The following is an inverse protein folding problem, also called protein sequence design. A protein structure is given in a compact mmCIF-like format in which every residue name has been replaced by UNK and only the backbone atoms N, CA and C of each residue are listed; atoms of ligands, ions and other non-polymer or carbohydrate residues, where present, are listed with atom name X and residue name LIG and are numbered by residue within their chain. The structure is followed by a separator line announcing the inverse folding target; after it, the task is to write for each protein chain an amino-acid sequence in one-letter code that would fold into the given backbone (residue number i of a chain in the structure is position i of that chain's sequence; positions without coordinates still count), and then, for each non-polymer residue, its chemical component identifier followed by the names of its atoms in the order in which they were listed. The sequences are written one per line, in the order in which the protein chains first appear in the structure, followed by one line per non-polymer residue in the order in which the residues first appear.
data_IF_739451504851
#
_entry.id   IF_739451504851
#
_cell.length_a   1.000
_cell.length_b   1.000
_cell.length_c   1.000
_cell.angle_alpha   90.00
_cell.angle_beta   90.00
_cell.angle_gamma   90.00
#
_symmetry.space_group_name_H-M   'P 1'
#
loop_
_entity.id
_entity.type
_entity.pdbx_description
1 polymer ?
#
# COMPACT_ATOMS: atom_id res chain seq x y z
N UNK A 1 -13.43 -5.94 -13.94
CA UNK A 1 -14.36 -5.50 -12.25
C UNK A 1 -15.78 -6.20 -12.56
N UNK A 2 -16.01 -6.22 -11.82
CA UNK A 2 -17.48 -6.55 -11.85
C UNK A 2 -18.53 -5.05 -12.61
N UNK A 3 -19.16 -5.33 -13.22
CA UNK A 3 -19.98 -4.16 -13.57
C UNK A 3 -20.55 -3.60 -12.79
N UNK A 4 -21.23 -2.06 -12.71
CA UNK A 4 -21.40 -1.14 -11.94
C UNK A 4 -23.56 -1.94 -11.94
N UNK A 5 -23.81 -2.23 -12.53
CA UNK A 5 -24.98 -2.66 -12.21
C UNK A 5 -25.15 -4.34 -11.52
N UNK A 6 -24.03 -4.68 -11.74
CA UNK A 6 -23.89 -6.00 -10.89
C UNK A 6 -23.17 -5.69 -9.81
N UNK A 7 -22.40 -4.72 -9.12
CA UNK A 7 -22.41 -4.19 -8.12
C UNK A 7 -23.88 -3.81 -7.16
N UNK A 8 -24.03 -2.87 -7.95
CA UNK A 8 -25.56 -1.83 -7.28
C UNK A 8 -26.53 -3.83 -6.74
N UNK A 9 -26.91 -4.52 -8.05
CA UNK A 9 -27.54 -5.81 -7.58
C UNK A 9 -27.02 -6.32 -5.90
N UNK A 10 -25.49 -6.35 -5.71
CA UNK A 10 -24.76 -7.50 -4.67
C UNK A 10 -24.88 -5.98 -3.41
N UNK A 11 -25.23 -5.05 -3.43
CA UNK A 11 -25.35 -4.31 -2.36
C UNK A 11 -26.76 -3.51 -2.07
N UNK A 12 -27.31 -3.92 -3.27
CA UNK A 12 -29.16 -3.31 -2.40
C UNK A 12 -29.25 -3.49 -1.22
N UNK A 13 -28.86 -4.73 -0.66
CA UNK A 13 -29.24 -5.08 1.09
C UNK A 13 -28.77 -3.93 2.06
N UNK A 14 -27.86 -3.20 1.35
CA UNK A 14 -26.48 -2.58 2.72
C UNK A 14 -27.23 -1.31 2.94
N UNK A 15 -26.97 -0.50 4.19
CA UNK A 15 -27.53 0.94 4.21
C UNK A 15 -27.21 2.00 3.43
N UNK A 16 -27.99 2.83 2.91
CA UNK A 16 -27.97 3.53 2.00
C UNK A 16 -26.44 4.62 2.05
N UNK A 17 -26.04 4.53 3.09
CA UNK A 17 -25.15 5.49 3.72
C UNK A 17 -23.93 4.65 3.22
N UNK A 18 -23.61 3.43 3.35
CA UNK A 18 -22.54 2.67 2.71
C UNK A 18 -22.36 2.02 1.56
N UNK A 19 -23.85 1.99 0.83
CA UNK A 19 -23.67 1.51 -0.22
C UNK A 19 -23.63 2.75 -1.41
N UNK A 20 -23.62 4.16 -1.02
CA UNK A 20 -22.79 5.33 -1.80
C UNK A 20 -21.96 5.49 -1.53
N UNK A 21 -21.27 5.06 -0.59
CA UNK A 21 -19.61 4.97 -0.19
C UNK A 21 -18.51 4.40 -1.32
N UNK A 22 -19.43 3.07 -1.79
CA UNK A 22 -19.02 2.02 -2.09
C UNK A 22 -18.91 2.05 -3.70
N UNK A 23 -20.17 2.89 -4.10
CA UNK A 23 -20.40 3.10 -5.54
C UNK A 23 -19.54 4.36 -5.84
N UNK A 24 -19.07 5.15 -4.53
CA UNK A 24 -18.05 6.42 -5.38
C UNK A 24 -16.42 5.52 -5.12
N UNK A 25 -16.34 4.48 -4.47
CA UNK A 25 -15.13 4.08 -4.13
C UNK A 25 -14.56 2.89 -5.70
N UNK A 26 -16.21 2.25 -6.35
CA UNK A 26 -15.77 2.06 -7.89
C UNK A 26 -15.71 2.50 -8.70
N UNK A 27 -16.02 4.06 -8.51
CA UNK A 27 -15.53 4.88 -9.73
C UNK A 27 -14.47 5.66 -9.53
N UNK A 28 -14.00 5.71 -8.18
CA UNK A 28 -12.73 6.14 -8.12
C UNK A 28 -11.76 4.95 -8.58
N UNK A 29 -11.74 3.86 -8.21
CA UNK A 29 -11.13 3.01 -8.86
C UNK A 29 -11.17 2.74 -10.76
N UNK A 30 -12.42 2.74 -11.13
CA UNK A 30 -12.44 2.87 -12.00
C UNK A 30 -11.91 4.02 -13.40
N UNK A 31 -11.83 5.53 -12.36
CA UNK A 31 -11.18 6.54 -13.45
C UNK A 31 -9.78 6.34 -12.66
N UNK A 32 -9.28 5.60 -11.58
CA UNK A 32 -8.01 5.82 -10.91
C UNK A 32 -6.96 4.91 -12.26
N UNK A 33 -8.34 3.63 -12.65
CA UNK A 33 -7.54 2.67 -13.74
C UNK A 33 -7.35 2.94 -15.10
N UNK A 34 -7.82 4.18 -15.48
CA UNK A 34 -7.91 4.85 -16.96
C UNK A 34 -9.00 4.35 -17.89
N UNK A 35 -10.19 4.11 -17.16
CA UNK A 35 -10.91 3.97 -17.79
C UNK A 35 -12.34 4.96 -18.19
N UNK A 36 -12.74 5.18 -18.91
CA UNK A 36 -13.74 6.44 -19.48
C UNK A 36 -14.83 6.35 -18.82
N UNK A 37 -15.11 6.35 -17.82
CA UNK A 37 -16.60 6.33 -16.59
C UNK A 37 -16.54 7.51 -16.00
N UNK A 38 -15.82 8.65 -16.75
CA UNK A 38 -16.44 10.04 -16.01
C UNK A 38 -18.02 10.59 -16.15
N UNK A 39 -18.27 10.11 -17.67
CA UNK A 39 -19.40 10.34 -17.83
C UNK A 39 -20.53 10.12 -17.14
N UNK A 40 -20.37 8.62 -16.67
CA UNK A 40 -21.17 7.30 -16.19
C UNK A 40 -21.30 8.30 -14.72
N UNK A 41 -20.39 8.39 -13.93
CA UNK A 41 -20.01 9.12 -13.03
C UNK A 41 -20.79 10.59 -12.89
N UNK A 42 -20.67 11.64 -13.83
CA UNK A 42 -21.38 12.41 -13.99
C UNK A 42 -22.87 12.62 -13.86
N UNK A 43 -23.66 11.66 -14.31
CA UNK A 43 -24.94 11.29 -14.29
C UNK A 43 -25.29 10.49 -12.90
N UNK A 44 -24.30 9.57 -12.26
CA UNK A 44 -24.46 8.97 -10.91
C UNK A 44 -24.28 10.38 -9.90
N UNK A 45 -23.15 11.28 -9.82
CA UNK A 45 -23.81 12.26 -8.90
C UNK A 45 -24.47 13.24 -9.26
N UNK A 46 -25.20 13.44 -10.43
CA UNK A 46 -26.57 14.55 -10.52
C UNK A 46 -27.54 14.00 -9.93
N UNK A 47 -27.72 12.93 -10.67
CA UNK A 47 -29.09 12.02 -10.32
C UNK A 47 -29.23 11.43 -9.38
N UNK A 48 -28.05 10.65 -8.01
CA UNK A 48 -28.20 9.88 -7.01
C UNK A 48 -27.72 11.04 -5.92
N UNK A 49 -26.52 11.11 -6.22
CA UNK A 49 -25.74 11.99 -4.92
C UNK A 49 -26.40 13.18 -4.86
N UNK A 50 -26.75 14.39 -5.48
CA UNK A 50 -27.08 15.63 -5.41
C UNK A 50 -28.82 15.74 -5.48
N UNK A 51 -29.36 14.60 -5.71
CA UNK A 51 -30.86 14.59 -5.54
C UNK A 51 -31.58 14.03 -4.34
N UNK A 52 -30.97 13.46 -3.86
CA UNK A 52 -31.07 12.81 -2.58
C UNK A 52 -30.33 13.44 -0.87
N UNK A 53 -31.24 12.80 0.10
CA UNK A 53 -30.55 13.07 1.20
C UNK A 53 -28.78 12.28 1.55
N UNK A 54 -28.06 13.35 1.15
CA UNK A 54 -26.52 12.59 0.92
C UNK A 54 -25.89 13.09 2.01
N UNK A 55 -24.69 12.44 2.36
CA UNK A 55 -24.17 12.49 3.94
C UNK A 55 -22.93 13.44 3.25
N UNK A 56 -22.25 14.65 3.80
CA UNK A 56 -21.01 15.44 3.34
C UNK A 56 -19.91 14.60 2.56
N UNK A 57 -19.44 13.62 3.94
CA UNK A 57 -18.76 12.55 3.02
C UNK A 57 -18.48 12.07 1.36
N UNK A 58 -19.64 11.49 0.84
CA UNK A 58 -19.58 11.01 -0.11
C UNK A 58 -20.05 12.43 -1.27
N UNK A 59 -20.11 13.45 -0.91
CA UNK A 59 -19.87 14.66 -1.67
C UNK A 59 -18.46 15.10 -2.26
N UNK A 60 -17.70 14.79 -1.07
CA UNK A 60 -16.16 15.05 -0.83
C UNK A 60 -15.40 14.21 -1.47
N UNK A 61 -15.73 12.59 -0.93
CA UNK A 61 -15.26 12.07 -2.20
C UNK A 61 -15.75 11.79 -3.64
N UNK A 62 -16.46 12.24 -4.10
CA UNK A 62 -16.53 12.69 -5.74
C UNK A 62 -15.74 14.36 -5.91
N UNK A 63 -15.50 14.90 -4.74
CA UNK A 63 -14.08 15.94 -5.18
C UNK A 63 -12.99 15.28 -5.53
N UNK A 64 -13.07 13.89 -5.02
CA UNK A 64 -11.29 12.83 -5.48
C UNK A 64 -12.02 12.52 -6.73
N UNK A 65 -12.80 12.02 -7.08
CA UNK A 65 -12.95 11.50 -7.99
C UNK A 65 -13.05 12.47 -9.85
N UNK A 66 -13.54 13.62 -9.19
CA UNK A 66 -13.33 14.70 -10.28
C UNK A 66 -11.75 15.18 -10.43
N UNK A 67 -10.76 15.10 -9.50
CA UNK A 67 -9.67 15.62 -9.16
C UNK A 67 -9.00 14.46 -9.67
N UNK A 68 -9.29 13.34 -9.88
CA UNK A 68 -8.68 12.22 -10.35
C UNK A 68 -8.77 11.67 -11.99
N UNK A 69 -9.54 12.45 -12.08
CA UNK A 69 -10.07 13.09 -13.97
C UNK A 69 -9.33 13.66 -14.16
N UNK A 70 -8.97 14.53 -13.59
CA UNK A 70 -8.26 16.06 -14.05
C UNK A 70 -9.24 17.21 -14.27
N UNK A 71 -10.54 16.92 -13.62
CA UNK A 71 -11.65 18.29 -13.74
C UNK A 71 -11.26 18.81 -12.46
N UNK A 72 -10.03 20.16 -12.55
CA UNK A 72 -9.90 20.42 -11.24
C UNK A 72 -10.90 21.36 -11.01
N UNK A 73 -11.51 21.83 -11.75
CA UNK A 73 -13.06 22.88 -11.67
C UNK A 73 -13.93 22.42 -10.94
N UNK A 74 -14.34 21.23 -11.10
CA UNK A 74 -15.46 20.69 -10.30
C UNK A 74 -14.67 20.13 -9.11
N UNK A 75 -13.65 19.86 -8.81
CA UNK A 75 -13.14 19.70 -7.61
C UNK A 75 -12.99 20.40 -6.61
N UNK A 76 -12.20 21.66 -7.39
CA UNK A 76 -12.57 22.76 -6.63
C UNK A 76 -14.08 23.49 -6.11
N UNK A 77 -14.75 23.42 -6.79
CA UNK A 77 -15.84 23.67 -6.39
C UNK A 77 -16.55 23.05 -5.39
N UNK A 78 -16.65 21.76 -5.58
CA UNK A 78 -17.39 21.07 -4.47
C UNK A 78 -16.26 21.18 -3.19
N UNK A 79 -14.76 21.65 -3.19
CA UNK A 79 -13.56 21.99 -1.95
C UNK A 79 -14.52 23.35 -1.24
N UNK A 80 -14.68 24.39 -2.05
CA UNK A 80 -14.94 25.74 -1.84
C UNK A 80 -16.46 25.56 -1.18
N UNK A 81 -16.85 24.66 -1.33
CA UNK A 81 -18.88 24.89 -0.79
C UNK A 81 -18.81 23.65 0.65
N UNK A 82 -18.48 22.36 0.23
CA UNK A 82 -18.33 21.44 0.95
C UNK A 82 -16.70 20.99 2.06
N UNK A 83 -15.29 21.87 1.64
CA UNK A 83 -14.35 21.64 2.12
C UNK A 83 -14.05 22.42 3.15
N UNK A 84 -14.91 23.18 4.32
CA UNK A 84 -15.18 24.54 4.93
C UNK A 84 -15.40 23.66 6.01
N UNK A 85 -14.94 24.35 7.83
CA UNK A 85 -15.45 23.76 8.93
C UNK A 85 -15.61 22.15 8.92
N UNK A 86 -14.79 21.23 8.82
CA UNK A 86 -14.80 19.83 9.04
C UNK A 86 -14.10 19.29 9.93
N UNK A 87 -14.79 18.97 11.24
CA UNK A 87 -14.98 18.51 12.20
C UNK A 87 -14.61 17.00 12.35
N UNK A 88 -14.80 16.14 11.07
CA UNK A 88 -14.67 14.74 10.94
C UNK A 88 -13.29 14.36 10.44
N UNK A 89 -12.73 13.27 11.33
CA UNK A 89 -11.22 13.05 10.45
C UNK A 89 -11.10 12.44 8.98
N UNK A 90 -12.39 11.67 8.79
CA UNK A 90 -11.95 11.22 7.55
C UNK A 90 -12.54 12.36 6.32
N UNK A 91 -13.38 13.25 6.69
CA UNK A 91 -13.76 14.60 5.84
C UNK A 91 -12.38 15.34 6.13
N UNK A 92 -11.84 15.38 6.81
CA UNK A 92 -10.36 16.28 6.60
C UNK A 92 -9.68 15.82 5.51
N UNK A 93 -8.98 14.46 5.87
CA UNK A 93 -8.13 13.71 5.26
C UNK A 93 -8.50 13.84 3.45
N UNK A 94 -9.83 13.67 3.25
CA UNK A 94 -10.45 13.88 1.86
C UNK A 94 -10.31 14.74 1.42
N UNK A 95 -10.64 15.64 2.38
CA UNK A 95 -9.97 17.23 1.73
C UNK A 95 -8.90 17.95 1.35
N UNK A 96 -7.92 17.49 2.31
CA UNK A 96 -6.69 17.74 2.56
C UNK A 96 -6.46 17.27 1.26
N UNK A 97 -6.44 15.78 1.01
CA UNK A 97 -5.90 14.83 -0.25
C UNK A 97 -6.20 15.69 -1.82
N UNK A 98 -7.69 16.38 -1.89
CA UNK A 98 -7.75 16.37 -2.97
C UNK A 98 -7.66 17.77 -2.80
N UNK A 99 -7.03 18.61 -2.02
CA UNK A 99 -6.44 19.67 -2.64
C UNK A 99 -5.37 19.56 -2.95
N UNK A 100 -4.41 18.40 -2.35
CA UNK A 100 -2.96 18.17 -2.95
C UNK A 100 -2.89 17.71 -4.17
N UNK A 101 -4.19 17.12 -4.84
CA UNK A 101 -4.17 15.96 -5.95
C UNK A 101 -4.63 17.04 -6.95
N UNK A 102 -5.22 18.44 -6.69
CA UNK A 102 -5.48 19.35 -7.95
C UNK A 102 -4.23 20.36 -8.09
N UNK A 103 -3.57 20.69 -7.09
CA UNK A 103 -2.15 20.65 -6.75
C UNK A 103 -2.10 22.41 -5.81
N UNK A 104 -3.27 22.23 -4.93
CA UNK A 104 -3.29 22.85 -3.63
C UNK A 104 -2.63 22.94 -2.78
N UNK A 105 -1.94 23.69 -1.87
CA UNK A 105 -1.15 23.61 -0.82
C UNK A 105 -2.07 22.97 0.62
N UNK A 106 -2.09 21.93 1.51
CA UNK A 106 -3.15 21.60 2.12
C UNK A 106 -2.78 22.54 2.99
N UNK A 107 -3.77 23.17 3.78
CA UNK A 107 -4.19 23.79 5.25
C UNK A 107 -3.70 22.72 6.17
N UNK A 108 -2.88 23.05 6.88
CA UNK A 108 -2.81 22.16 8.00
C UNK A 108 -3.86 21.98 9.55
N UNK A 109 -4.06 20.63 9.90
CA UNK A 109 -5.23 20.27 10.85
C UNK A 109 -4.08 19.33 11.96
N UNK A 110 -4.27 19.62 12.88
CA UNK A 110 -4.08 18.30 13.62
C UNK A 110 -4.45 17.01 13.52
N UNK A 111 -5.85 16.72 12.67
CA UNK A 111 -6.32 15.57 12.12
C UNK A 111 -6.30 14.33 11.12
N UNK A 112 -4.77 15.07 10.24
CA UNK A 112 -4.18 15.15 9.06
C UNK A 112 -3.49 13.63 9.32
N UNK A 113 -3.69 12.57 8.19
CA UNK A 113 -3.52 11.31 9.17
C UNK A 113 -1.69 11.23 7.99
N UNK A 114 -0.30 10.55 8.54
CA UNK A 114 0.58 10.56 7.75
C UNK A 114 0.64 10.19 6.41
N UNK A 115 -0.08 9.27 5.89
CA UNK A 115 0.01 9.31 4.59
C UNK A 115 -0.53 10.11 3.42
N UNK A 116 -1.85 10.67 4.00
CA UNK A 116 -1.97 12.16 3.82
C UNK A 116 -1.07 13.16 3.25
N UNK A 117 -0.30 13.52 4.05
CA UNK A 117 0.65 14.59 4.44
C UNK A 117 1.95 14.23 3.52
N UNK A 118 2.67 12.97 3.90
CA UNK A 118 3.43 12.32 2.65
C UNK A 118 2.74 12.81 0.81
N UNK A 119 1.40 12.02 0.70
CA UNK A 119 0.86 12.75 -0.34
C UNK A 119 1.28 13.40 -0.78
N UNK A 120 0.72 14.31 0.14
CA UNK A 120 0.95 15.66 -0.56
C UNK A 120 2.07 16.82 -0.77
N UNK A 121 3.20 16.19 0.07
CA UNK A 121 4.47 16.56 -0.46
C UNK A 121 4.75 16.54 -1.48
N UNK A 122 4.41 15.25 -2.28
CA UNK A 122 4.81 14.93 -3.62
C UNK A 122 4.26 15.24 -4.93
N UNK A 123 2.75 15.68 -3.95
CA UNK A 123 1.23 15.92 -5.17
C UNK A 123 1.79 17.33 -5.45
N UNK A 124 2.35 18.67 -4.46
CA UNK A 124 2.27 19.80 -4.57
C UNK A 124 4.13 20.83 -4.87
N UNK A 125 3.86 20.98 -5.54
CA UNK A 125 5.27 21.62 -6.18
C UNK A 125 5.86 22.67 -5.01
N UNK A 126 6.69 22.34 -4.54
CA UNK A 126 7.30 23.25 -3.08
C UNK A 126 6.41 23.47 -1.88
N UNK A 127 6.01 21.94 -1.70
CA UNK A 127 5.04 21.74 -0.46
C UNK A 127 6.25 20.96 0.39
N UNK A 128 6.45 21.91 1.38
CA UNK A 128 7.67 20.69 2.40
C UNK A 128 6.50 20.70 3.69
N UNK A 129 6.51 19.24 4.19
CA UNK A 129 5.46 18.65 5.49
C UNK A 129 6.16 18.79 6.70
N UNK A 130 7.84 18.75 6.64
CA UNK A 130 8.19 19.05 7.66
C UNK A 130 7.79 19.91 9.20
N UNK A 131 7.43 21.47 9.35
CA UNK A 131 7.13 21.84 10.00
C UNK A 131 5.12 21.25 10.54
N UNK A 132 4.89 20.72 9.77
CA UNK A 132 3.38 20.24 9.77
C UNK A 132 3.46 19.00 10.85
N UNK A 133 4.23 18.13 10.28
CA UNK A 133 4.82 17.11 10.43
C UNK A 133 5.02 16.76 12.16
N UNK A 134 6.15 17.94 12.56
CA UNK A 134 6.68 17.68 13.81
C UNK A 134 5.61 18.63 14.35
N UNK A 135 4.29 19.42 14.35
CA UNK A 135 2.75 19.75 15.07
C UNK A 135 2.28 18.41 15.34
N UNK A 136 2.33 17.17 14.58
CA UNK A 136 1.57 16.21 15.27
C UNK A 136 1.92 15.11 16.10
N UNK A 137 3.17 15.80 16.74
CA UNK A 137 3.78 14.93 17.99
C UNK A 137 3.85 14.02 17.85
N UNK A 138 4.69 13.05 16.68
CA UNK A 138 5.18 11.76 16.11
C UNK A 138 5.74 10.94 16.73
N UNK A 139 4.93 9.80 17.57
CA UNK A 139 6.82 8.92 18.22
C UNK A 139 7.12 8.96 17.07
N UNK A 140 8.35 7.60 17.45
CA UNK A 140 9.85 7.08 17.13
C UNK A 140 9.41 6.73 15.58
N UNK A 141 8.21 5.92 15.40
CA UNK A 141 8.14 4.88 14.49
C UNK A 141 7.47 5.71 13.32
N UNK A 142 6.30 6.86 13.80
CA UNK A 142 5.65 7.52 12.85
C UNK A 142 7.19 8.21 12.25
N UNK A 143 8.21 8.82 12.89
CA UNK A 143 8.89 9.41 12.43
C UNK A 143 9.98 8.96 11.76
N UNK A 144 9.90 7.61 11.84
CA UNK A 144 10.65 6.65 11.13
C UNK A 144 10.03 6.34 9.63
N UNK A 145 8.72 6.18 9.30
CA UNK A 145 7.84 5.97 8.84
C UNK A 145 8.03 6.72 7.83
N UNK A 146 7.69 8.30 8.43
CA UNK A 146 7.35 9.69 7.38
C UNK A 146 9.01 10.30 6.52
N UNK A 147 10.31 9.57 7.37
CA UNK A 147 11.24 9.88 6.31
C UNK A 147 11.59 9.36 5.16
N UNK A 148 11.24 7.82 5.50
CA UNK A 148 10.79 6.95 4.22
C UNK A 148 9.86 7.34 3.33
N UNK A 149 8.82 7.49 3.85
CA UNK A 149 8.34 8.34 2.74
C UNK A 149 7.92 9.57 2.28
N UNK A 150 8.94 10.32 3.34
CA UNK A 150 9.76 11.21 2.23
C UNK A 150 10.15 11.23 1.12
N UNK A 151 11.68 10.40 1.05
CA UNK A 151 13.01 10.53 0.17
C UNK A 151 12.83 9.60 -1.24
N UNK A 152 11.36 8.74 -0.51
CA UNK A 152 10.83 7.63 -1.94
C UNK A 152 9.26 8.03 -2.36
N UNK A 153 8.76 8.08 -3.38
CA UNK A 153 7.29 8.20 -3.74
C UNK A 153 6.85 6.92 -3.99
N UNK A 154 7.57 5.95 -4.69
CA UNK A 154 7.32 4.23 -5.02
C UNK A 154 8.66 4.12 -4.92
N UNK A 155 9.11 2.48 -5.53
CA UNK A 155 10.34 1.86 -5.39
C UNK A 155 10.89 1.99 -6.17
N UNK A 156 10.28 2.80 -7.44
CA UNK A 156 11.36 3.81 -8.37
C UNK A 156 11.38 4.91 -8.66
N UNK A 157 10.45 6.07 -7.77
CA UNK A 157 10.58 7.30 -7.88
C UNK A 157 11.02 7.84 -6.68
N UNK A 158 11.99 9.07 -6.30
CA UNK A 158 12.70 9.23 -5.49
C UNK A 158 11.71 10.35 -4.80
N UNK A 159 11.85 10.68 -4.01
CA UNK A 159 11.42 12.52 -3.43
C UNK A 159 12.06 13.74 -4.49
N UNK A 160 11.62 14.96 -4.24
CA UNK A 160 12.20 15.96 -4.81
C UNK A 160 13.34 16.31 -3.37
N UNK A 161 14.57 16.77 -4.24
CA UNK A 161 16.00 16.68 -3.54
C UNK A 161 15.95 17.57 -2.22
N UNK A 162 15.08 18.73 -2.42
CA UNK A 162 14.76 19.51 -1.00
C UNK A 162 13.97 18.25 0.35
N UNK A 163 13.08 17.91 -0.18
CA UNK A 163 12.76 16.84 0.63
C UNK A 163 13.74 15.31 1.03
N UNK A 164 14.46 15.44 0.33
CA UNK A 164 15.56 14.30 1.05
C UNK A 164 16.24 15.15 1.95
N UNK A 165 16.53 16.43 1.38
CA UNK A 165 17.63 17.04 2.48
C UNK A 165 16.92 17.13 3.83
N UNK A 166 15.86 17.39 3.64
CA UNK A 166 14.91 17.45 4.93
C UNK A 166 15.01 15.73 5.41
N UNK A 167 14.34 14.87 5.16
CA UNK A 167 14.65 13.50 5.85
C UNK A 167 16.05 13.34 6.17
N UNK A 168 17.44 14.06 5.44
CA UNK A 168 18.88 13.62 6.03
C UNK A 168 18.84 14.51 7.64
N UNK A 169 18.37 15.66 7.20
CA UNK A 169 18.41 16.28 8.87
C UNK A 169 17.65 15.80 9.67
N UNK A 170 16.37 15.74 9.46
CA UNK A 170 15.78 14.30 10.71
C UNK A 170 15.92 13.06 11.19
N UNK A 171 17.22 12.49 10.06
CA UNK A 171 17.85 11.18 10.48
C UNK A 171 18.39 11.56 11.51
N UNK A 172 19.40 12.93 11.62
CA UNK A 172 19.68 12.73 13.28
C UNK A 172 19.33 12.30 14.81
N UNK A 173 17.61 12.81 14.25
CA UNK A 173 16.80 12.63 15.88
C UNK A 173 16.19 11.37 16.17
N UNK A 174 16.94 10.31 14.67
CA UNK A 174 16.37 8.76 15.37
C UNK A 174 17.30 8.59 16.12
N UNK A 175 16.78 7.15 17.31
CA UNK A 175 17.39 6.97 18.63
C UNK A 175 17.69 5.75 17.98
N UNK A 176 16.13 4.66 17.54
CA UNK A 176 16.29 3.57 17.62
C UNK A 176 17.23 2.95 16.28
N UNK A 177 18.04 2.05 16.89
CA UNK A 177 19.10 1.79 15.89
C UNK A 177 18.81 0.72 14.41
N UNK A 178 17.53 0.08 14.86
CA UNK A 178 16.87 -0.27 13.71
C UNK A 178 16.06 0.28 12.82
N UNK A 179 15.44 1.22 13.18
CA UNK A 179 15.07 2.23 12.44
C UNK A 179 15.71 2.92 11.37
N UNK A 180 16.77 3.49 12.27
CA UNK A 180 18.20 4.18 12.04
C UNK A 180 18.34 3.65 10.63
N UNK A 181 19.34 2.17 10.49
CA UNK A 181 19.47 1.21 9.83
C UNK A 181 18.70 1.35 8.25
N UNK A 182 16.93 1.53 8.47
CA UNK A 182 15.84 0.99 7.36
C UNK A 182 16.20 2.70 7.02
N UNK A 183 16.34 3.62 8.06
CA UNK A 183 15.97 4.77 7.28
C UNK A 183 17.12 5.42 6.33
N UNK A 184 18.12 4.79 6.71
CA UNK A 184 19.95 4.99 5.68
C UNK A 184 19.34 4.28 4.70
N UNK A 185 18.98 3.29 4.33
CA UNK A 185 18.86 2.35 3.13
C UNK A 185 18.01 3.71 2.30
N UNK A 186 16.65 3.36 2.46
CA UNK A 186 15.83 4.83 2.12
C UNK A 186 16.44 5.92 1.10
N UNK A 187 17.39 6.54 2.34
CA UNK A 187 17.84 7.71 1.68
C UNK A 187 18.88 7.13 0.64
N UNK A 188 19.69 6.14 1.08
CA UNK A 188 20.77 6.24 0.32
C UNK A 188 20.48 6.04 -1.38
N UNK A 189 19.18 4.66 -1.27
CA UNK A 189 18.52 4.76 -2.08
C UNK A 189 17.84 5.82 -3.21
N UNK A 190 17.19 6.76 -2.34
CA UNK A 190 16.90 8.37 -3.09
C UNK A 190 18.07 8.74 -3.63
N UNK A 191 19.15 9.16 -2.85
CA UNK A 191 20.61 9.83 -3.35
C UNK A 191 21.16 9.31 -4.81
N UNK A 192 21.25 7.87 -4.30
CA UNK A 192 21.84 7.58 -5.58
C UNK A 192 20.67 7.55 -7.33
N UNK A 193 19.77 7.38 -7.04
CA UNK A 193 18.62 7.57 -7.56
C UNK A 193 18.08 9.21 -8.19
N UNK A 194 18.71 9.98 -7.40
CA UNK A 194 19.15 11.31 -8.01
C UNK A 194 20.25 12.09 -8.48
N UNK A 195 21.07 10.92 -8.50
CA UNK A 195 22.47 11.03 -8.77
C UNK A 195 23.23 11.59 -7.99
N UNK A 196 23.34 11.60 -6.64
CA UNK A 196 23.65 12.25 -5.64
C UNK A 196 24.92 11.20 -5.03
N UNK A 197 26.40 11.29 -5.54
CA UNK A 197 27.50 10.73 -4.68
C UNK A 197 27.46 10.84 -3.37
N UNK A 198 26.62 11.34 -2.19
CA UNK A 198 26.84 11.31 -0.72
C UNK A 198 26.07 9.59 -0.15
N UNK A 199 25.50 9.27 -1.76
CA UNK A 199 24.92 7.81 -1.43
C UNK A 199 25.50 6.54 -1.14
N UNK A 200 27.21 7.07 -1.19
CA UNK A 200 28.11 6.06 -1.06
C UNK A 200 28.51 5.81 0.47
N UNK A 201 28.76 7.39 1.02
CA UNK A 201 29.22 7.47 2.34
C UNK A 201 27.75 6.54 3.17
N UNK A 202 26.56 6.37 2.56
CA UNK A 202 25.77 5.66 3.99
C UNK A 202 25.49 3.94 3.18
N UNK A 203 25.83 3.77 1.91
CA UNK A 203 26.66 2.22 1.74
C UNK A 203 27.21 2.00 2.65
N UNK A 204 28.72 2.42 2.98
CA UNK A 204 29.64 2.03 3.82
C UNK A 204 29.19 1.62 5.01
N UNK A 205 28.27 2.75 5.84
CA UNK A 205 28.37 2.38 6.92
C UNK A 205 27.13 1.10 7.28
N UNK A 206 26.16 0.94 5.76
CA UNK A 206 25.69 -0.48 6.22
C UNK A 206 26.14 -1.59 6.06
N UNK A 207 27.15 -1.54 4.86
CA UNK A 207 27.91 -2.54 4.81
C UNK A 207 28.80 -2.76 6.52
N UNK A 208 29.61 -1.81 7.08
CA UNK A 208 29.86 -2.17 8.57
C UNK A 208 28.64 -2.40 9.36
N UNK A 209 27.38 -2.39 9.21
CA UNK A 209 26.42 -3.56 10.11
C UNK A 209 26.31 -4.74 9.61
N UNK A 210 26.61 -5.15 8.76
CA UNK A 210 26.44 -6.41 8.33
C UNK A 210 27.85 -7.25 8.83
N UNK A 211 29.05 -6.67 9.05
CA UNK A 211 30.15 -7.41 9.62
C UNK A 211 29.91 -7.61 11.02
N UNK A 212 29.27 -6.75 11.70
CA UNK A 212 29.63 -6.86 13.03
C UNK A 212 28.56 -7.61 13.80
N UNK A 213 27.73 -8.01 13.16
CA UNK A 213 26.79 -9.32 13.35
C UNK A 213 25.78 -9.21 12.78
N UNK A 214 25.26 -9.51 11.92
CA UNK A 214 24.13 -9.51 10.64
C UNK A 214 23.02 -9.99 11.11
N UNK A 215 21.95 -8.96 11.71
CA UNK A 215 20.63 -9.28 12.28
C UNK A 215 20.04 -9.36 10.99
N UNK A 216 18.74 -10.22 11.19
CA UNK A 216 17.88 -10.16 10.06
C UNK A 216 16.85 -9.05 9.80
N UNK A 217 17.07 -7.80 10.25
CA UNK A 217 16.88 -6.36 10.00
C UNK A 217 17.84 -5.69 8.95
N UNK A 218 19.11 -5.86 9.38
CA UNK A 218 20.32 -4.92 8.60
C UNK A 218 20.06 -6.07 7.31
N UNK A 219 19.94 -7.15 7.21
CA UNK A 219 20.12 -8.17 6.23
C UNK A 219 18.88 -8.01 5.25
N UNK A 220 17.79 -7.35 6.15
CA UNK A 220 16.55 -6.41 5.00
C UNK A 220 16.90 -5.65 4.66
N UNK A 221 17.44 -4.33 5.82
CA UNK A 221 18.07 -2.96 4.72
C UNK A 221 18.95 -3.31 3.48
N UNK A 222 19.74 -4.50 3.94
CA UNK A 222 20.63 -4.14 2.66
C UNK A 222 20.13 -4.64 1.56
N UNK A 223 19.35 -5.88 1.77
CA UNK A 223 18.74 -6.83 0.25
C UNK A 223 17.49 -5.66 -0.13
N UNK A 224 16.95 -4.22 0.86
CA UNK A 224 15.89 -3.64 0.03
C UNK A 224 17.03 -2.40 -0.75
N UNK A 225 18.10 -2.37 -0.27
CA UNK A 225 19.04 -1.43 -1.10
C UNK A 225 18.97 -2.27 -2.49
N UNK A 226 19.79 -2.89 -2.43
CA UNK A 226 20.05 -3.86 -3.71
C UNK A 226 18.32 -3.65 -4.57
N UNK A 227 17.85 -4.28 -3.76
CA UNK A 227 16.77 -4.38 -4.80
C UNK A 227 16.15 -3.03 -5.51
N UNK A 228 16.04 -1.98 -4.58
CA UNK A 228 15.56 -0.66 -5.17
C UNK A 228 16.40 -0.39 -6.31
N UNK A 229 17.92 -0.51 -6.21
CA UNK A 229 18.68 0.05 -7.15
C UNK A 229 18.13 -1.36 -8.40
N UNK A 230 17.74 -2.19 -8.61
CA UNK A 230 17.56 -3.78 -9.10
C UNK A 230 18.88 -3.68 -9.51
N UNK A 231 19.86 -3.85 -8.99
CA UNK A 231 21.40 -4.49 -8.91
C UNK A 231 21.39 -5.88 -9.02
N UNK A 232 21.11 -6.93 -10.08
CA UNK A 232 21.01 -8.17 -9.96
C UNK A 232 21.90 -8.98 -9.50
N UNK A 233 23.02 -8.57 -9.79
CA UNK A 233 24.58 -9.36 -9.40
C UNK A 233 24.91 -8.90 -8.04
N UNK A 234 24.70 -7.60 -7.32
CA UNK A 234 25.03 -7.38 -6.22
C UNK A 234 23.52 -8.28 -4.79
N UNK A 235 22.66 -8.19 -5.71
CA UNK A 235 21.69 -9.10 -5.24
C UNK A 235 21.83 -10.41 -5.22
N UNK A 236 22.06 -10.84 -5.80
CA UNK A 236 22.44 -12.67 -6.37
C UNK A 236 23.75 -12.89 -5.20
N UNK A 237 24.83 -12.55 -5.40
CA UNK A 237 25.68 -12.40 -4.61
C UNK A 237 25.17 -12.02 -2.84
N UNK A 238 24.54 -11.19 -2.48
CA UNK A 238 24.02 -11.04 -1.27
C UNK A 238 23.31 -11.85 -1.11
N UNK A 239 22.25 -12.66 -1.79
CA UNK A 239 21.01 -14.05 -1.53
C UNK A 239 22.06 -15.04 -1.59
N UNK A 240 23.16 -15.34 -1.97
CA UNK A 240 23.88 -16.57 -1.79
C UNK A 240 24.84 -16.62 -0.72
N UNK A 241 24.95 -15.32 -0.12
CA UNK A 241 25.64 -15.28 0.98
C UNK A 241 24.68 -15.63 2.15
N UNK A 242 23.35 -14.95 2.01
CA UNK A 242 22.43 -15.32 3.19
C UNK A 242 21.78 -17.18 3.30
N UNK A 243 21.89 -17.21 2.12
CA UNK A 243 21.95 -19.26 1.93
C UNK A 243 22.53 -19.94 2.42
N UNK A 244 23.70 -19.38 1.75
CA UNK A 244 25.38 -20.04 2.07
C UNK A 244 25.72 -20.20 4.32
N UNK A 245 24.89 -18.82 4.72
CA UNK A 245 25.46 -18.92 5.98
C UNK A 245 23.82 -19.80 6.90
N UNK A 246 22.96 -20.01 6.55
CA UNK A 246 22.16 -20.66 6.83
C UNK A 246 22.62 -21.99 6.89
N UNK A 247 23.12 -22.33 5.83
CA UNK A 247 23.29 -24.21 5.31
C UNK A 247 24.86 -24.37 6.38
N UNK A 248 25.26 -24.23 6.43
CA UNK A 248 26.80 -24.44 7.12
C UNK A 248 26.72 -24.05 9.13
N UNK A 249 25.61 -23.56 9.47
CA UNK A 249 25.14 -23.86 10.50
C UNK A 249 24.41 -25.24 10.84
N UNK A 250 24.70 -26.55 10.98
CA UNK A 250 23.87 -27.22 11.15
C UNK A 250 23.02 -27.68 12.38
N UNK A 251 21.98 -26.36 12.57
CA UNK A 251 20.80 -26.54 13.30
C UNK A 251 19.45 -26.37 12.10
N UNK A 252 18.62 -26.80 11.62
CA UNK A 252 17.57 -26.69 11.12
C UNK A 252 17.23 -25.72 11.18
N UNK A 253 16.87 -24.18 10.31
CA UNK A 253 16.36 -22.92 10.77
C UNK A 253 15.33 -23.01 11.56
N UNK A 254 15.34 -22.08 12.56
CA UNK A 254 13.69 -21.90 13.65
C UNK A 254 12.55 -21.61 12.02
N UNK A 255 11.12 -21.60 12.58
CA UNK A 255 10.17 -21.45 12.08
C UNK A 255 10.06 -20.20 11.65
N UNK A 256 10.58 -19.10 12.66
CA UNK A 256 10.33 -17.74 12.47
C UNK A 256 11.73 -17.38 11.59
N UNK A 257 12.96 -18.04 11.22
CA UNK A 257 13.84 -17.46 10.46
C UNK A 257 13.36 -17.70 8.79
N UNK A 258 12.43 -18.58 8.82
CA UNK A 258 12.03 -19.32 7.66
C UNK A 258 10.81 -18.24 7.20
N UNK A 259 10.14 -17.49 8.16
CA UNK A 259 9.17 -16.96 7.72
C UNK A 259 9.47 -15.39 7.51
N UNK A 260 10.65 -14.87 8.16
CA UNK A 260 11.45 -13.85 8.08
C UNK A 260 12.66 -14.06 6.76
N UNK A 261 13.05 -14.84 6.13
CA UNK A 261 13.49 -15.24 4.56
C UNK A 261 12.34 -15.01 3.78
N UNK A 262 11.10 -15.90 3.84
CA UNK A 262 10.25 -15.62 2.83
C UNK A 262 9.77 -14.28 2.87
N UNK A 263 9.09 -13.21 3.87
CA UNK A 263 9.18 -12.03 4.02
C UNK A 263 10.47 -11.48 3.17
N UNK A 264 11.63 -11.41 3.74
CA UNK A 264 12.78 -11.41 2.38
C UNK A 264 12.49 -10.87 1.21
N UNK A 265 12.33 -12.24 0.80
CA UNK A 265 12.48 -12.41 -0.63
C UNK A 265 11.32 -12.13 -1.60
N UNK A 266 9.82 -12.17 -0.95
CA UNK A 266 8.99 -11.34 -1.36
C UNK A 266 9.02 -9.72 -1.34
N UNK A 267 9.41 -9.14 -0.11
CA UNK A 267 10.01 -7.80 -0.58
C UNK A 267 10.69 -7.16 -1.55
N UNK A 268 12.11 -8.28 -1.86
CA UNK A 268 13.01 -8.27 -3.18
C UNK A 268 12.19 -8.32 -4.55
N UNK A 269 11.10 -9.47 -4.63
CA UNK A 269 10.88 -9.32 -5.56
C UNK A 269 9.37 -8.70 -5.91
N UNK A 270 9.11 -8.07 -4.79
CA UNK A 270 7.96 -6.73 -5.40
C UNK A 270 8.89 -5.61 -6.12
N UNK A 271 9.88 -5.35 -5.54
CA UNK A 271 10.77 -4.26 -6.09
C UNK A 271 11.32 -4.55 -7.29
N UNK A 272 12.19 -6.12 -7.52
CA UNK A 272 12.57 -6.54 -8.87
C UNK A 272 12.03 -7.33 -9.85
N UNK A 273 10.79 -7.86 -9.34
CA UNK A 273 9.84 -8.33 -10.47
C UNK A 273 10.94 -10.29 -10.70
N UNK A 274 12.08 -10.66 -10.05
CA UNK A 274 13.00 -11.42 -10.91
C UNK A 274 12.10 -12.89 -10.34
N UNK A 275 12.21 -13.36 -10.74
CA UNK A 275 10.99 -14.88 -11.08
C UNK A 275 12.07 -15.62 -9.70
N UNK A 276 12.91 -15.75 -9.78
CA UNK A 276 14.35 -16.57 -9.12
C UNK A 276 13.82 -16.57 -7.53
N UNK A 277 13.66 -15.14 -7.28
CA UNK A 277 13.07 -14.33 -5.55
C UNK A 277 11.83 -15.69 -5.29
N UNK A 278 10.96 -15.49 -6.23
CA UNK A 278 9.86 -15.95 -6.34
C UNK A 278 9.55 -17.51 -5.83
N UNK A 279 10.56 -17.82 -6.93
CA UNK A 279 10.63 -19.53 -6.67
C UNK A 279 11.37 -20.11 -6.04
N UNK A 280 12.30 -18.89 -4.92
CA UNK A 280 12.98 -19.25 -3.93
C UNK A 280 11.51 -18.97 -2.18
N UNK A 281 11.19 -18.06 -2.48
CA UNK A 281 9.90 -17.96 -1.59
C UNK A 281 8.82 -18.57 -1.51
N UNK A 282 8.67 -19.55 -2.64
CA UNK A 282 7.27 -20.64 -2.81
C UNK A 282 8.10 -21.59 -2.29
N UNK A 283 9.57 -22.22 -2.32
CA UNK A 283 10.13 -23.32 -1.83
C UNK A 283 9.71 -23.11 -0.46
N UNK A 284 10.77 -22.18 0.18
CA UNK A 284 10.45 -22.05 1.61
C UNK A 284 9.07 -22.11 2.09
N UNK A 285 8.08 -21.55 1.24
CA UNK A 285 6.69 -21.41 1.75
C UNK A 285 6.46 -22.92 1.76
N UNK A 286 6.74 -23.77 0.83
CA UNK A 286 6.32 -25.13 1.28
C UNK A 286 6.72 -26.00 2.22
N UNK A 287 8.19 -25.44 2.39
CA UNK A 287 8.42 -26.55 3.52
C UNK A 287 8.08 -25.89 4.85
N UNK A 288 7.28 -24.84 5.17
CA UNK A 288 5.90 -24.40 6.50
C UNK A 288 4.87 -24.84 6.09
N UNK A 289 4.75 -26.07 7.31
CA UNK A 289 3.55 -26.84 7.35
C UNK A 289 2.97 -26.49 8.46
N UNK A 290 1.68 -26.45 7.68
CA UNK A 290 -0.11 -26.33 8.69
C UNK A 290 0.15 -26.85 10.13
N UNK A 291 0.12 -26.09 10.93
CA UNK A 291 0.68 -26.67 12.38
C UNK A 291 -0.80 -26.14 13.22
N UNK A 292 -0.81 -26.44 14.41
CA UNK A 292 -2.14 -26.47 15.30
C UNK A 292 -2.71 -25.27 15.18
N UNK A 293 -1.24 -23.92 14.90
CA UNK A 293 -1.51 -22.78 14.97
C UNK A 293 -1.02 -22.47 13.52
N UNK A 294 -2.64 -21.89 13.37
CA UNK A 294 -2.30 -21.65 11.48
C UNK A 294 -1.83 -20.43 11.21
N UNK A 295 -1.91 -19.20 12.19
CA UNK A 295 -1.79 -17.81 12.07
C UNK A 295 -0.17 -17.34 11.52
N UNK A 296 0.43 -18.02 11.45
CA UNK A 296 1.56 -18.09 10.74
C UNK A 296 1.74 -18.33 9.33
N UNK A 297 1.31 -19.58 8.69
CA UNK A 297 0.99 -19.91 7.42
C UNK A 297 0.19 -19.12 6.90
N UNK A 298 -0.77 -18.37 7.67
CA UNK A 298 -1.82 -17.03 7.57
C UNK A 298 -1.26 -16.09 6.89
N UNK A 299 -0.55 -15.56 7.56
CA UNK A 299 0.50 -14.25 7.58
C UNK A 299 0.78 -14.15 6.45
N UNK A 300 1.92 -15.01 6.08
CA UNK A 300 2.92 -15.29 5.18
C UNK A 300 2.11 -15.23 3.79
N UNK A 301 1.23 -16.32 3.59
CA UNK A 301 0.14 -16.60 2.50
C UNK A 301 -0.56 -14.89 2.18
N UNK A 302 -1.04 -13.96 2.99
CA UNK A 302 -1.37 -12.98 3.05
C UNK A 302 -0.46 -11.92 2.32
N UNK A 303 0.93 -12.43 3.10
CA UNK A 303 1.78 -11.16 2.26
C UNK A 303 1.89 -11.67 0.16
N UNK A 304 2.28 -13.03 0.13
CA UNK A 304 1.94 -13.50 -1.35
C UNK A 304 1.23 -12.97 -1.82
N UNK A 305 -0.47 -12.98 -1.37
CA UNK A 305 -1.33 -12.58 -2.52
C UNK A 305 -1.20 -11.52 -2.17
N UNK A 306 -1.11 -10.07 -1.46
CA UNK A 306 -0.68 -8.87 -1.74
C UNK A 306 0.18 -8.71 -2.60
N UNK A 307 1.25 -8.98 -3.03
CA UNK A 307 2.72 -8.76 -3.78
C UNK A 307 2.94 -9.49 -4.91
N UNK A 308 2.67 -10.64 -5.21
CA UNK A 308 2.22 -11.58 -6.28
C UNK A 308 1.22 -10.89 -7.50
N UNK A 309 2.07 -10.66 -8.64
CA UNK A 309 1.32 -10.35 -9.67
C UNK A 309 0.95 -11.36 -10.68
N UNK A 310 1.17 -12.51 -10.44
CA UNK A 310 1.37 -13.58 -10.96
C UNK A 310 -0.57 -14.06 -10.18
N UNK A 311 -1.53 -13.60 -11.43
CA UNK A 311 -2.86 -14.21 -11.38
C UNK A 311 -2.53 -16.01 -11.10
N UNK A 312 -2.45 -16.71 -11.54
CA UNK A 312 -2.19 -18.08 -11.37
C UNK A 312 -1.41 -18.94 -10.03
N UNK A 313 -0.60 -17.77 -9.34
CA UNK A 313 0.24 -17.86 -8.12
C UNK A 313 -0.92 -17.80 -6.97
N UNK A 314 -1.69 -16.27 -7.61
CA UNK A 314 -2.17 -15.83 -6.12
C UNK A 314 -4.09 -16.90 -6.40
N UNK A 315 -4.44 -17.33 -7.49
CA UNK A 315 -5.73 -18.11 -7.38
C UNK A 315 -5.21 -19.60 -6.67
N UNK A 316 -3.58 -20.00 -7.14
CA UNK A 316 -3.36 -21.15 -6.21
C UNK A 316 -3.72 -21.20 -4.58
N UNK A 317 -2.96 -20.13 -4.07
CA UNK A 317 -3.10 -19.52 -2.77
C UNK A 317 -3.97 -19.78 -2.12
N UNK A 318 -5.39 -19.27 -2.97
CA UNK A 318 -6.91 -18.87 -2.24
C UNK A 318 -7.55 -20.50 -2.59
N UNK A 319 -6.92 -21.07 -3.19
CA UNK A 319 -7.28 -23.16 -3.15
C UNK A 319 -6.91 -23.84 -2.06
N UNK A 320 -5.57 -23.45 -1.84
CA UNK A 320 -4.86 -23.84 -0.56
C UNK A 320 -5.73 -23.43 0.29
N UNK A 321 -6.17 -22.41 0.89
CA UNK A 321 -6.70 -21.99 1.52
C UNK A 321 -8.17 -22.83 1.52
N UNK A 322 -9.05 -22.46 0.41
CA UNK A 322 -10.13 -23.24 0.57
C UNK A 322 -9.90 -24.54 0.88
N UNK A 323 -9.41 -25.52 0.38
CA UNK A 323 -9.04 -27.17 0.68
C UNK A 323 -8.51 -27.68 2.04
N UNK A 324 -7.61 -26.37 3.02
CA UNK A 324 -7.06 -27.08 4.04
C UNK A 324 -7.99 -26.48 5.09
N UNK A 325 -7.75 -25.14 5.03
CA UNK A 325 -8.93 -24.17 6.53
C UNK A 325 -9.82 -24.54 6.38
N UNK A 326 -10.94 -25.02 5.55
CA UNK A 326 -12.13 -25.12 5.49
C UNK A 326 -12.74 -23.41 6.00
N UNK A 327 -12.11 -22.69 4.53
CA UNK A 327 -12.71 -21.18 4.94
C UNK A 327 -13.60 -21.12 5.39
N UNK A 328 -14.56 -20.85 6.24
CA UNK A 328 -15.52 -20.46 6.87
C UNK A 328 -15.94 -18.60 6.00
N UNK A 329 -17.12 -18.36 5.68
CA UNK A 329 -17.57 -17.42 5.90
C UNK A 329 -16.50 -15.77 6.59
N UNK A 330 -15.77 -16.32 7.41
CA UNK A 330 -15.17 -15.50 8.36
C UNK A 330 -13.78 -15.27 7.74
N UNK A 331 -13.14 -16.04 6.92
CA UNK A 331 -11.84 -15.69 6.54
C UNK A 331 -11.63 -15.41 5.05
N UNK A 332 -12.84 -15.72 4.73
CA UNK A 332 -12.74 -15.16 3.19
C UNK A 332 -13.01 -13.05 3.79
N UNK A 333 -14.08 -12.94 4.78
CA UNK A 333 -14.22 -11.69 4.98
C UNK A 333 -12.89 -10.58 5.52
N UNK A 334 -11.91 -11.44 6.15
CA UNK A 334 -10.82 -11.49 6.56
C UNK A 334 -9.57 -10.92 5.40
N UNK A 335 -9.96 -11.51 4.62
CA UNK A 335 -9.24 -11.53 3.11
C UNK A 335 -9.84 -10.39 2.31
N UNK A 336 -10.87 -10.14 2.29
CA UNK A 336 -11.18 -8.37 1.45
C UNK A 336 -10.63 -7.53 1.29
N UNK A 337 -9.88 -7.24 1.91
CA UNK A 337 -8.72 -5.62 2.04
C UNK A 337 -7.59 -6.34 0.75
N UNK A 338 -6.99 -7.42 1.45
CA UNK A 338 -5.68 -8.00 0.62
C UNK A 338 -6.25 -8.36 -0.50
N UNK A 339 -7.11 -8.97 -1.01
CA UNK A 339 -7.56 -9.22 -1.88
C UNK A 339 -7.96 -8.30 -2.98
N UNK A 340 -8.41 -7.54 -2.34
CA UNK A 340 -8.67 -5.06 -3.42
C UNK A 340 -7.11 -4.91 -3.72
N UNK A 341 -6.00 -5.34 -2.99
CA UNK A 341 -4.82 -5.12 -3.37
C UNK A 341 -4.28 -6.05 -4.36
N UNK A 342 -4.59 -7.23 -3.96
CA UNK A 342 -4.16 -8.58 -5.02
C UNK A 342 -4.70 -7.91 -6.69
N UNK A 343 -5.71 -7.40 -6.23
CA UNK A 343 -6.92 -7.49 -7.46
C UNK A 343 -5.90 -6.09 -8.76
N UNK A 344 -5.11 -5.63 -7.91
CA UNK A 344 -4.61 -4.00 -8.88
C UNK A 344 -3.29 -4.54 -8.72
N UNK A 345 -2.93 -5.41 -8.51
CA UNK A 345 -1.44 -5.83 -8.95
C UNK A 345 -1.28 -6.89 -9.83
N UNK A 346 -2.57 -7.82 -9.61
CA UNK A 346 -2.80 -8.66 -11.18
C UNK A 346 -3.43 -8.13 -12.57
N UNK A 347 -3.53 -6.89 -11.69
CA UNK A 347 -4.02 -6.01 -13.17
C UNK A 347 -5.40 -6.20 -13.62
N UNK A 348 -6.31 -6.53 -12.27
CA UNK A 348 -8.17 -6.53 -12.38
C UNK A 348 -8.58 -7.65 -13.14
N UNK A 349 -7.41 -8.62 -12.52
CA UNK A 349 -8.12 -10.00 -13.39
C UNK A 349 -9.17 -10.49 -12.50
N UNK A 350 -10.23 -10.84 -13.46
CA UNK A 350 -11.59 -10.72 -12.74
C UNK A 350 -11.90 -12.08 -12.00
N UNK A 351 -10.98 -12.91 -12.63
CA UNK A 351 -11.25 -14.74 -12.22
C UNK A 351 -11.04 -14.52 -10.49
N UNK A 352 -10.50 -13.70 -10.51
CA UNK A 352 -10.28 -13.51 -8.14
C UNK A 352 -11.31 -13.48 -8.02
N UNK A 353 -12.00 -12.85 -8.17
CA UNK A 353 -13.75 -11.87 -7.65
C UNK A 353 -14.46 -13.44 -7.92
N UNK A 354 -14.17 -13.71 -9.25
CA UNK A 354 -15.24 -14.68 -9.99
C UNK A 354 -14.87 -16.11 -8.84
N UNK A 355 -13.59 -16.77 -8.71
CA UNK A 355 -13.29 -17.74 -7.61
C UNK A 355 -13.79 -17.35 -6.63
N UNK A 356 -13.84 -16.62 -5.40
CA UNK A 356 -14.26 -15.85 -4.24
C UNK A 356 -15.68 -15.76 -4.57
N UNK A 357 -16.36 -15.51 -4.88
CA UNK A 357 -17.87 -15.37 -5.36
C UNK A 357 -18.30 -17.03 -5.57
N UNK A 358 -17.46 -18.02 -6.33
CA UNK A 358 -17.92 -19.44 -6.40
C UNK A 358 -17.89 -20.12 -5.20
N UNK A 359 -16.90 -19.81 -4.17
CA UNK A 359 -17.05 -19.94 -3.15
C UNK A 359 -17.54 -19.70 -1.48
N UNK A 360 -18.05 -18.30 -1.71
CA UNK A 360 -19.27 -17.24 -1.26
C UNK A 360 -20.69 -18.29 -2.01
N UNK A 361 -21.23 -19.02 -1.30
CA UNK A 361 -21.90 -19.40 -1.94
C UNK A 361 -23.70 -18.74 -1.52
N UNK A 362 -23.50 -18.04 0.06
CA UNK A 362 -24.75 -17.20 0.34
C UNK A 362 -24.66 -15.82 -0.07
N UNK A 363 -25.58 -14.92 -0.17
CA UNK A 363 -25.75 -13.45 -0.88
C UNK A 363 -25.02 -12.68 0.73
N UNK A 364 -25.17 -13.27 1.68
CA UNK A 364 -24.78 -12.41 2.73
C UNK A 364 -23.40 -12.23 2.93
N UNK A 365 -22.65 -13.38 2.50
CA UNK A 365 -21.06 -13.56 2.23
C UNK A 365 -20.62 -12.87 1.62
N UNK A 366 -20.98 -12.63 0.24
CA UNK A 366 -20.81 -11.61 -0.84
C UNK A 366 -20.90 -10.30 -0.20
N UNK A 367 -22.15 -9.77 0.19
CA UNK A 367 -22.36 -8.21 0.93
C UNK A 367 -21.33 -8.19 1.78
N UNK A 368 -20.77 -9.08 2.87
CA UNK A 368 -20.05 -8.97 3.69
C UNK A 368 -18.23 -8.71 2.90
N UNK A 369 -18.06 -9.46 1.95
CA UNK A 369 -16.78 -8.88 1.31
C UNK A 369 -16.39 -7.99 0.31
N UNK A 370 -17.69 -7.31 -0.45
CA UNK A 370 -17.75 -6.20 -1.07
C UNK A 370 -16.95 -4.85 -1.07
N UNK A 371 -17.87 -4.56 0.70
CA UNK A 371 -17.26 -3.43 1.07
C UNK A 371 -15.07 -3.15 1.58
N UNK A 372 -14.85 -4.04 2.17
CA UNK A 372 -13.54 -4.43 2.36
C UNK A 372 -12.76 -4.26 0.98
N UNK A 373 -13.36 -5.60 0.16
CA UNK A 373 -12.49 -5.35 -1.32
C UNK A 373 -12.42 -4.20 -2.25
N UNK A 374 -13.33 -3.36 -2.48
CA UNK A 374 -13.86 -2.55 -3.74
C UNK A 374 -12.67 -1.29 -2.72
N UNK A 375 -13.02 -0.93 -1.57
CA UNK A 375 -12.56 0.06 -1.17
C UNK A 375 -10.50 -0.15 -1.24
N UNK A 376 -10.22 -1.02 -0.68
CA UNK A 376 -8.93 -1.39 -0.87
C UNK A 376 -8.25 -1.57 -2.02
N UNK A 377 -9.09 -1.77 -3.10
CA UNK A 377 -8.90 -1.98 -4.79
C UNK A 377 -8.50 -0.40 -5.11
N UNK A 378 -9.27 0.68 -5.10
CA UNK A 378 -9.65 2.22 -5.19
C UNK A 378 -8.36 2.98 -4.46
N UNK A 379 -8.16 2.40 -3.05
CA UNK A 379 -7.28 3.09 -2.97
C UNK A 379 -6.08 2.69 -3.16
N UNK A 380 -5.40 1.12 -3.37
CA UNK A 380 -4.28 0.71 -3.88
C UNK A 380 -4.52 1.44 -5.60
N UNK A 381 -5.76 1.42 -6.05
CA UNK A 381 -5.43 1.91 -8.00
C UNK A 381 -5.00 3.71 -7.85
N UNK A 382 -5.62 4.25 -6.75
CA UNK A 382 -5.25 5.89 -6.39
C UNK A 382 -3.35 5.97 -6.22
N UNK A 383 -3.21 5.15 -5.22
CA UNK A 383 -1.81 5.41 -4.83
C UNK A 383 -0.82 4.81 -6.10
N UNK A 384 -1.22 3.45 -7.09
CA UNK A 384 -0.65 3.80 -8.53
C UNK A 384 -0.60 4.71 -9.20
N UNK A 385 -1.41 5.36 -9.38
CA UNK A 385 -1.90 6.03 -10.39
C UNK A 385 -0.90 7.68 -10.08
N UNK A 386 -1.16 7.88 -8.59
CA UNK A 386 -0.36 9.22 -8.53
C UNK A 386 0.92 8.80 -7.75
N UNK A 387 1.38 7.54 -7.94
CA UNK A 387 2.85 7.40 -7.05
C UNK A 387 3.26 7.47 -6.31
N UNK A 388 2.14 7.02 -5.28
CA UNK A 388 2.30 7.48 -3.84
C UNK A 388 2.95 6.22 -3.08
N UNK A 389 4.17 7.09 -2.21
CA UNK A 389 3.93 5.60 -0.80
C UNK A 389 3.32 5.32 -0.10
N UNK A 390 2.33 5.30 0.19
CA UNK A 390 1.60 4.82 0.99
C UNK A 390 -0.42 5.23 0.29
N UNK A 391 -0.63 4.03 0.47
CA UNK A 391 -2.74 4.29 0.15
C UNK A 391 -2.86 5.41 0.59
N UNK A 392 -3.60 6.49 -0.22
CA UNK A 392 -4.12 7.39 0.80
C UNK A 392 -5.82 7.26 1.35
N UNK A 393 -6.28 5.86 1.48
CA UNK A 393 -7.93 5.95 2.81
C UNK A 393 -6.79 5.27 3.55
N UNK A 394 -7.25 5.12 4.77
CA UNK A 394 -6.74 5.06 6.11
C UNK A 394 -6.82 3.29 5.98
N UNK A 395 -6.17 3.01 5.76
CA UNK A 395 -5.54 1.26 5.84
C UNK A 395 -6.13 1.32 7.14
N UNK A 396 -6.96 0.26 8.05
CA UNK A 396 -7.17 -0.14 8.63
C UNK A 396 -5.92 -1.36 8.78
N UNK A 397 -5.04 -1.58 9.88
CA UNK A 397 -3.79 -2.23 10.02
C UNK A 397 -4.56 -3.87 9.34
N UNK A 398 -3.40 -3.72 8.66
CA UNK A 398 -3.54 -5.19 7.88
C UNK A 398 -2.60 -5.77 8.18
N UNK A 399 -3.30 -6.91 9.29
CA UNK A 399 -3.09 -8.26 9.76
C UNK A 399 -1.50 -7.65 10.34
#
# INVERSE_FOLDING_TARGET
MISFEELESIIDPIPLRKKRELEVYYFMYQIASNKSTLDEFDRYFRDVLMAGQHNKKHVLMSAEVYALAGDKDKATEILKRYGKNLDDLDLINIATLVRCIIGERPEFDPSIELGVLTACAHLVPDYNPVKDFLRLDPNEAEYSMFIRNLVLRDKDTPGRKDLIEEAIKMLKRVKDKDELVMDKVYIAAALKKVGDERYRDYVKELEGVLRGKATMKGATAMLLYYAFLKDKEELDQFLNTLTASQTSGGKRSGKEEKVSLITLLLNAYDYTKEAKLLDLALKEYGEVKWGKDTSEKLSVLGVFIAVVDRPEVTLSFLRELTDIVEIDAINVLALAPILGIAYVNIKGDDRLIQYVFSKAEDQGTKLAFMPGFIENAACEQVRVRLVLPEPPCSLGPVL
#
